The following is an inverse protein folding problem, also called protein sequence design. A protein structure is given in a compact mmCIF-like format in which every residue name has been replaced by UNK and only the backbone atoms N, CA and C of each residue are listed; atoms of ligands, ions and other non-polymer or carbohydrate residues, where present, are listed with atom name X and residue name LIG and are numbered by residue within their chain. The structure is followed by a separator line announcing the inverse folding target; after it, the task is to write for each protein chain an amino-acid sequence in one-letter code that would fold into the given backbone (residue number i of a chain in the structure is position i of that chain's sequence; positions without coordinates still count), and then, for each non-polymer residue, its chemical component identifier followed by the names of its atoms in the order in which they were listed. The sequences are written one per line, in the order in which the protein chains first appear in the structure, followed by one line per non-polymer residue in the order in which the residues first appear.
data_IF_492851198847
#
_entry.id   IF_492851198847
#
_cell.length_a   1.000
_cell.length_b   1.000
_cell.length_c   1.000
_cell.angle_alpha   90.00
_cell.angle_beta   90.00
_cell.angle_gamma   90.00
#
_symmetry.space_group_name_H-M   'P 1'
#
loop_
_entity.id
_entity.type
_entity.pdbx_description
1 polymer ?
#
# COMPACT_ATOMS: atom_id res chain seq x y z
N UNK A 1 18.49 -39.05 20.59
CA UNK A 1 18.06 -39.56 19.42
C UNK A 1 16.68 -40.02 19.52
N UNK A 2 16.16 -39.31 19.56
CA UNK A 2 14.53 -39.68 19.67
C UNK A 2 13.62 -39.37 17.94
N UNK A 3 12.98 -40.51 17.97
CA UNK A 3 12.88 -41.27 16.87
C UNK A 3 11.28 -40.01 16.28
N UNK A 4 11.52 -39.47 15.45
CA UNK A 4 10.22 -38.91 14.32
C UNK A 4 8.93 -39.64 13.95
N UNK A 5 8.64 -40.87 15.19
CA UNK A 5 7.61 -41.67 14.77
C UNK A 5 6.27 -41.53 15.84
N UNK A 6 6.10 -40.57 17.12
CA UNK A 6 5.63 -40.09 18.23
C UNK A 6 4.87 -38.68 17.99
N UNK A 7 5.10 -37.66 16.83
CA UNK A 7 4.21 -36.44 16.61
C UNK A 7 2.86 -36.93 16.58
N UNK A 8 2.42 -38.09 15.64
CA UNK A 8 0.99 -37.75 14.73
C UNK A 8 0.40 -39.11 15.59
N UNK A 9 -0.17 -39.01 16.98
CA UNK A 9 -1.76 -39.29 17.11
C UNK A 9 -2.11 -38.78 17.80
N UNK A 10 -3.51 -37.92 18.42
CA UNK A 10 -4.61 -37.80 18.89
C UNK A 10 -5.14 -36.27 18.13
N UNK A 11 -6.18 -36.74 17.59
CA UNK A 11 -7.23 -35.61 16.75
C UNK A 11 -7.87 -34.91 17.63
N UNK A 12 -8.36 -34.05 17.08
CA UNK A 12 -10.07 -33.40 17.25
C UNK A 12 -10.22 -32.60 18.76
N UNK A 13 -9.87 -31.03 18.55
CA UNK A 13 -10.28 -29.87 19.04
C UNK A 13 -9.80 -28.80 18.60
N UNK A 14 -10.76 -27.75 18.17
CA UNK A 14 -10.61 -26.94 17.94
C UNK A 14 -9.32 -26.41 16.43
N UNK A 15 -9.89 -26.92 15.41
CA UNK A 15 -9.92 -26.17 13.82
C UNK A 15 -11.28 -24.76 14.18
N UNK A 16 -10.83 -23.69 14.94
CA UNK A 16 -11.34 -22.77 14.67
C UNK A 16 -11.22 -22.23 13.73
N UNK A 17 -12.04 -22.06 12.89
CA UNK A 17 -12.32 -21.03 12.05
C UNK A 17 -11.88 -19.84 12.22
N UNK A 18 -10.69 -19.49 11.67
CA UNK A 18 -9.91 -18.14 11.67
C UNK A 18 -10.38 -17.93 9.93
N UNK A 19 -11.73 -17.08 10.00
CA UNK A 19 -12.60 -15.90 9.37
C UNK A 19 -11.33 -15.56 8.82
N UNK A 20 -10.83 -15.58 7.29
CA UNK A 20 -9.97 -14.95 6.58
C UNK A 20 -10.17 -13.54 7.02
N UNK A 21 -9.79 -12.60 8.10
CA UNK A 21 -10.34 -11.17 8.65
C UNK A 21 -9.67 -10.22 7.31
N UNK A 22 -10.57 -10.13 6.70
CA UNK A 22 -10.19 -9.02 5.62
C UNK A 22 -9.31 -7.88 5.74
N UNK A 23 -7.41 -8.18 5.54
CA UNK A 23 -6.92 -7.06 5.13
C UNK A 23 -7.58 -5.94 4.98
N UNK A 24 -7.29 -4.83 6.05
CA UNK A 24 -7.37 -3.63 5.01
C UNK A 24 -6.23 -3.60 3.73
N UNK A 25 -7.17 -3.13 2.87
CA UNK A 25 -6.77 -2.60 1.26
C UNK A 25 -5.51 -1.61 2.19
N UNK A 26 -4.56 -1.44 1.53
CA UNK A 26 -3.41 -0.46 1.16
C UNK A 26 -4.05 0.78 1.05
N UNK A 27 -3.52 1.64 1.93
CA UNK A 27 -4.17 3.22 1.87
C UNK A 27 -4.15 3.31 0.44
N UNK A 28 -5.23 4.14 -0.21
CA UNK A 28 -4.55 4.50 -1.57
C UNK A 28 -3.74 5.94 -1.68
N UNK A 29 -2.72 5.89 -2.52
CA UNK A 29 -1.97 6.71 -2.66
C UNK A 29 -2.37 8.66 -3.25
N UNK A 30 -2.10 8.82 -2.72
CA UNK A 30 -2.49 10.17 -2.67
C UNK A 30 -1.77 11.72 -3.52
N UNK A 31 -2.04 12.30 -4.58
CA UNK A 31 -1.30 12.95 -5.14
C UNK A 31 -0.75 14.69 -3.48
N UNK A 32 0.31 14.38 -3.45
CA UNK A 32 0.24 15.81 -2.32
C UNK A 32 0.29 16.65 -3.33
N UNK A 33 -0.22 18.04 -2.46
CA UNK A 33 -0.49 20.11 -3.34
C UNK A 33 0.80 20.21 -3.43
N UNK A 34 1.51 20.90 -4.74
CA UNK A 34 2.13 21.60 -4.54
C UNK A 34 2.31 22.66 -3.40
N UNK A 35 3.41 22.91 -2.78
CA UNK A 35 3.51 24.37 -2.34
C UNK A 35 3.58 25.53 -2.53
N UNK A 36 3.62 25.22 -3.57
CA UNK A 36 3.87 26.91 -4.57
C UNK A 36 2.73 27.04 -5.78
N UNK A 37 2.40 28.05 -6.10
CA UNK A 37 1.59 28.23 -7.45
C UNK A 37 2.36 27.66 -8.88
N UNK A 38 1.39 27.38 -9.60
CA UNK A 38 2.21 27.03 -10.79
C UNK A 38 2.73 27.81 -11.68
N UNK A 39 3.19 28.86 -11.45
CA UNK A 39 3.52 30.25 -12.22
C UNK A 39 4.63 30.41 -11.60
N UNK A 40 5.19 29.67 -10.13
CA UNK A 40 5.93 30.58 -9.21
C UNK A 40 7.32 29.84 -9.98
N UNK A 41 7.53 29.18 -10.75
CA UNK A 41 9.13 29.19 -11.61
C UNK A 41 9.32 29.70 -12.84
N UNK A 42 8.44 30.50 -13.14
CA UNK A 42 8.45 31.20 -14.21
C UNK A 42 9.95 32.37 -14.59
N UNK A 43 10.25 32.48 -14.77
CA UNK A 43 10.74 32.18 -16.25
C UNK A 43 11.15 31.09 -17.13
N UNK A 44 11.57 30.27 -15.95
CA UNK A 44 12.46 29.02 -16.24
C UNK A 44 11.45 27.89 -16.35
N UNK A 45 9.99 27.88 -15.89
CA UNK A 45 9.24 26.57 -16.07
C UNK A 45 7.87 27.50 -16.27
N UNK A 46 7.08 27.23 -17.07
CA UNK A 46 5.86 28.34 -17.55
C UNK A 46 4.99 27.41 -16.63
N UNK A 47 3.62 27.87 -16.60
CA UNK A 47 2.78 27.53 -15.94
C UNK A 47 1.94 26.21 -16.22
N UNK A 48 1.57 26.13 -17.68
CA UNK A 48 1.19 25.25 -18.41
C UNK A 48 1.64 23.75 -18.18
N UNK A 49 3.38 23.87 -18.14
CA UNK A 49 3.88 22.86 -18.11
C UNK A 49 4.11 22.79 -16.76
N UNK A 50 3.87 23.05 -15.88
CA UNK A 50 3.67 22.86 -14.39
C UNK A 50 2.19 22.19 -14.37
N UNK A 51 1.14 22.64 -14.55
CA UNK A 51 -0.02 22.05 -14.46
C UNK A 51 -0.58 20.93 -14.77
N UNK A 52 0.20 20.61 -16.24
CA UNK A 52 0.08 19.36 -17.22
C UNK A 52 1.29 18.38 -16.57
N UNK A 53 2.22 18.65 -16.05
CA UNK A 53 2.99 17.57 -15.26
C UNK A 53 2.68 17.25 -13.89
N UNK A 54 2.03 17.92 -12.61
CA UNK A 54 1.50 17.97 -11.53
C UNK A 54 0.17 16.84 -11.80
N UNK A 55 -1.01 17.53 -12.54
CA UNK A 55 -2.28 16.76 -12.42
C UNK A 55 -2.17 15.63 -13.76
N UNK A 56 -1.46 15.36 -14.16
CA UNK A 56 -1.48 14.40 -15.51
C UNK A 56 -0.57 13.23 -15.29
N UNK A 57 1.15 13.69 -14.72
CA UNK A 57 1.86 13.05 -15.27
C UNK A 57 2.40 12.26 -13.80
N UNK A 58 2.49 13.13 -12.73
CA UNK A 58 3.20 12.50 -11.49
C UNK A 58 1.49 12.19 -10.95
#
# INVERSE_FOLDING_TARGET
MQSRREFFATAAAGLTAQALAAQPAPAAYALPKLPYAYDALEPHIDALTMQIHHDKHH
#
